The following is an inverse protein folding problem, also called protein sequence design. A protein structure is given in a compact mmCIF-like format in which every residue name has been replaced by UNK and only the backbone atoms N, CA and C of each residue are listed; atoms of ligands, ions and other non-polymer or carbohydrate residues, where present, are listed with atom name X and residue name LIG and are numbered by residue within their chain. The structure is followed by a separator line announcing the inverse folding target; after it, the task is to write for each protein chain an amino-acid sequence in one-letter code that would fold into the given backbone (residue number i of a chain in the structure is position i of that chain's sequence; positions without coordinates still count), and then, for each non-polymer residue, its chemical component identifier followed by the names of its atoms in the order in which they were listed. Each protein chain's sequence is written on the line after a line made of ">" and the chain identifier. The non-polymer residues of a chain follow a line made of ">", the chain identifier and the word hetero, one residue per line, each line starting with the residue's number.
data_IF_343333890743
#
_entry.id   IF_343333890743
#
_cell.length_a   1.000
_cell.length_b   1.000
_cell.length_c   1.000
_cell.angle_alpha   90.00
_cell.angle_beta   90.00
_cell.angle_gamma   90.00
#
_symmetry.space_group_name_H-M   'P 1'
#
loop_
_entity.id
_entity.type
_entity.pdbx_description
1 polymer ?
#
# COMPACT_ATOMS: atom_id res chain seq x y z
N UNK A 1 -14.76 -1.59 29.03
CA UNK A 1 -13.19 -1.77 28.24
C UNK A 1 -13.21 -0.40 27.76
N UNK A 2 -11.89 0.08 27.28
CA UNK A 2 -12.16 1.17 26.48
C UNK A 2 -12.12 1.06 25.00
N UNK A 3 -13.25 1.83 24.19
CA UNK A 3 -13.63 1.96 22.82
C UNK A 3 -11.80 1.55 22.00
N UNK A 4 -12.22 0.95 21.69
CA UNK A 4 -11.40 0.05 20.51
C UNK A 4 -11.49 0.95 19.49
N UNK A 5 -10.69 2.12 19.54
CA UNK A 5 -10.54 2.87 18.39
C UNK A 5 -10.09 2.57 17.07
N UNK A 6 -10.94 2.23 15.84
CA UNK A 6 -10.41 1.40 14.39
C UNK A 6 -10.24 2.55 13.98
N UNK A 7 -7.72 2.08 13.80
CA UNK A 7 -7.58 3.48 12.90
C UNK A 7 -8.52 3.55 11.31
N UNK A 8 -8.66 4.84 10.71
CA UNK A 8 -8.89 5.01 9.39
C UNK A 8 -8.12 4.66 8.41
N UNK A 9 -6.76 4.25 8.57
CA UNK A 9 -5.58 4.32 7.41
C UNK A 9 -5.17 3.05 7.79
N UNK A 10 -4.67 2.03 7.34
CA UNK A 10 -3.39 1.17 7.53
C UNK A 10 -2.76 1.10 6.54
N UNK A 11 -1.26 1.16 6.66
CA UNK A 11 -0.45 0.84 5.55
C UNK A 11 0.32 -0.17 6.69
N UNK A 12 0.45 -1.51 5.89
CA UNK A 12 1.46 -2.51 6.29
C UNK A 12 2.17 -3.16 5.11
N UNK A 13 3.56 -3.94 5.53
CA UNK A 13 4.40 -4.31 4.88
C UNK A 13 4.47 -5.68 4.90
N UNK A 14 5.22 -6.37 4.21
CA UNK A 14 5.63 -7.80 4.68
C UNK A 14 6.59 -8.30 3.12
N UNK A 15 7.54 -9.10 3.33
CA UNK A 15 8.48 -9.43 2.12
C UNK A 15 8.49 -11.15 2.07
N UNK A 16 8.21 -11.50 0.95
CA UNK A 16 9.21 -12.98 0.78
C UNK A 16 10.11 -13.25 -0.62
N UNK A 17 10.74 -14.18 -0.70
CA UNK A 17 11.27 -14.71 -1.10
C UNK A 17 10.71 -15.83 -2.34
N UNK A 18 9.53 -16.47 -1.65
CA UNK A 18 9.41 -17.69 -2.25
C UNK A 18 9.07 -17.76 -3.39
N UNK A 19 9.79 -18.81 -4.57
CA UNK A 19 9.26 -18.70 -6.15
C UNK A 19 8.15 -19.16 -6.11
N UNK A 20 7.25 -19.26 -5.30
CA UNK A 20 5.84 -20.01 -5.63
C UNK A 20 4.98 -18.51 -5.53
N UNK A 21 5.56 -17.76 -4.88
CA UNK A 21 4.51 -16.46 -4.48
C UNK A 21 5.08 -15.41 -5.18
N UNK A 22 6.17 -15.38 -5.63
CA UNK A 22 6.51 -15.03 -7.61
C UNK A 22 5.87 -14.97 -8.62
N UNK A 23 5.67 -16.47 -8.94
CA UNK A 23 4.66 -17.61 -9.70
C UNK A 23 3.43 -16.98 -9.60
N UNK A 24 2.62 -17.20 -8.54
CA UNK A 24 1.45 -16.61 -8.56
C UNK A 24 1.26 -15.25 -8.73
N UNK A 25 2.15 -14.28 -8.33
CA UNK A 25 2.08 -13.03 -9.08
C UNK A 25 2.41 -12.51 -10.20
N UNK A 26 2.95 -13.32 -11.04
CA UNK A 26 3.64 -12.84 -12.21
C UNK A 26 2.15 -12.72 -12.62
N UNK A 27 2.00 -14.38 -12.39
CA UNK A 27 0.50 -15.57 -13.37
C UNK A 27 -0.87 -14.27 -12.98
N UNK A 28 -0.66 -13.33 -11.54
CA UNK A 28 -1.68 -12.18 -10.93
C UNK A 28 -1.74 -11.02 -11.99
N UNK A 29 -0.50 -10.93 -13.01
CA UNK A 29 -0.18 -9.67 -13.66
C UNK A 29 -1.35 -9.46 -15.21
N UNK A 30 -0.97 -11.24 -15.50
CA UNK A 30 -1.92 -11.49 -16.97
C UNK A 30 -2.97 -11.61 -16.77
N UNK A 31 -3.65 -11.57 -15.64
CA UNK A 31 -5.18 -11.71 -15.47
C UNK A 31 -6.53 -10.60 -15.77
N UNK A 32 -7.06 -10.92 -16.73
CA UNK A 32 -8.47 -10.11 -16.77
C UNK A 32 -9.17 -9.66 -15.47
N UNK A 33 -9.49 -8.38 -15.76
CA UNK A 33 -9.61 -7.41 -14.54
C UNK A 33 -10.90 -7.95 -14.23
N UNK A 34 -11.84 -8.32 -14.73
CA UNK A 34 -13.19 -8.96 -14.40
C UNK A 34 -12.49 -10.24 -13.34
N UNK A 35 -12.01 -10.99 -13.70
CA UNK A 35 -11.92 -13.00 -13.19
C UNK A 35 -10.43 -12.11 -11.89
N UNK A 36 -9.89 -11.01 -11.36
CA UNK A 36 -8.91 -10.69 -10.42
C UNK A 36 -9.46 -10.66 -9.00
N UNK A 37 -11.14 -10.47 -8.97
CA UNK A 37 -11.70 -10.96 -7.98
C UNK A 37 -12.05 -11.84 -7.37
N UNK A 38 -12.15 -13.02 -8.02
CA UNK A 38 -12.45 -14.20 -7.53
C UNK A 38 -11.40 -15.27 -7.13
N UNK A 39 -9.97 -14.75 -7.50
CA UNK A 39 -9.35 -15.73 -6.75
C UNK A 39 -8.15 -14.81 -6.17
N UNK A 40 -8.12 -13.87 -5.70
CA UNK A 40 -7.35 -13.24 -5.06
C UNK A 40 -6.67 -13.89 -3.49
N UNK A 41 -7.37 -14.77 -2.81
CA UNK A 41 -7.17 -15.22 -1.49
C UNK A 41 -5.47 -16.41 -1.57
N UNK A 42 -5.16 -16.08 -2.58
CA UNK A 42 -3.82 -17.44 -2.72
C UNK A 42 -2.57 -15.97 -3.32
N UNK A 43 -2.78 -14.42 -3.26
CA UNK A 43 -1.44 -13.81 -3.59
C UNK A 43 -0.91 -13.46 -2.25
N UNK A 44 -1.83 -13.03 -1.37
CA UNK A 44 -1.01 -12.26 -0.11
C UNK A 44 -1.59 -13.19 1.03
N UNK A 45 -0.18 -13.47 2.12
CA UNK A 45 -0.79 -13.87 2.84
C UNK A 45 -1.18 -13.48 4.37
N UNK A 46 -1.88 -12.01 3.29
CA UNK A 46 -2.72 -11.20 4.32
C UNK A 46 -3.87 -11.49 4.09
N UNK A 47 -4.42 -12.69 3.30
CA UNK A 47 -5.94 -13.46 3.68
C UNK A 47 -5.99 -13.94 5.17
N UNK A 48 -4.90 -14.95 5.76
CA UNK A 48 -5.52 -14.78 7.17
C UNK A 48 -5.77 -13.66 8.27
N UNK A 49 -5.31 -12.80 7.82
CA UNK A 49 -5.52 -11.45 8.80
C UNK A 49 -7.18 -10.66 8.39
N UNK A 50 -7.50 -10.95 7.07
CA UNK A 50 -8.56 -10.27 6.00
C UNK A 50 -9.78 -11.23 5.89
N UNK A 51 -9.48 -12.43 5.79
CA UNK A 51 -9.75 -13.17 4.99
C UNK A 51 -11.32 -14.09 6.06
N UNK A 52 -11.67 -13.33 7.39
CA UNK A 52 -12.52 -13.89 8.68
C UNK A 52 -13.95 -14.09 7.58
N UNK A 53 -14.42 -15.63 7.14
CA UNK A 53 -15.39 -15.81 6.76
C UNK A 53 -16.75 -15.25 7.35
N UNK A 54 -16.64 -14.67 8.94
CA UNK A 54 -17.57 -14.03 8.94
C UNK A 54 -17.74 -12.40 8.76
N UNK A 55 -17.15 -12.20 8.07
CA UNK A 55 -17.09 -10.43 7.91
C UNK A 55 -17.64 -9.90 6.25
N UNK A 56 -17.60 -11.02 5.54
CA UNK A 56 -18.32 -11.24 4.00
C UNK A 56 -20.06 -11.13 3.75
N UNK A 57 -19.11 -9.24 3.61
CA UNK A 57 -20.91 -8.81 3.51
C UNK A 57 -21.80 -9.60 2.30
N UNK A 58 -22.91 -9.46 2.26
CA UNK A 58 -24.43 -10.21 1.84
C UNK A 58 -23.66 -9.14 -0.20
N UNK A 59 -22.94 -10.50 -0.52
CA UNK A 59 -22.86 -9.86 -2.17
C UNK A 59 -23.27 -9.21 -2.75
N UNK A 60 -22.99 -8.44 -3.52
CA UNK A 60 -23.65 -8.23 -4.82
C UNK A 60 -22.45 -8.78 -5.72
N UNK A 61 -22.68 -9.01 -7.05
CA UNK A 61 -21.58 -9.24 -8.09
C UNK A 61 -20.90 -7.79 -8.14
N UNK A 62 -21.17 -6.93 -8.06
CA UNK A 62 -20.07 -5.91 -8.16
C UNK A 62 -19.36 -5.29 -7.36
N UNK A 63 -19.17 -5.90 -6.06
CA UNK A 63 -17.97 -5.47 -5.35
C UNK A 63 -17.06 -6.42 -5.18
N UNK A 64 -16.76 -7.38 -6.12
CA UNK A 64 -15.75 -8.59 -6.82
C UNK A 64 -14.31 -7.72 -7.11
N UNK A 65 -14.90 -6.42 -7.85
CA UNK A 65 -13.99 -5.95 -8.95
C UNK A 65 -12.72 -5.59 -8.09
N UNK A 66 -11.76 -6.02 -8.75
CA UNK A 66 -10.37 -4.80 -8.82
C UNK A 66 -10.10 -4.33 -9.97
N UNK A 67 -8.98 -3.28 -9.64
CA UNK A 67 -9.35 -2.33 -10.71
C UNK A 67 -7.90 -2.89 -11.52
N UNK A 68 -8.10 -1.71 -13.00
CA UNK A 68 -6.46 -2.62 -13.72
C UNK A 68 -5.34 -2.40 -12.69
N UNK A 69 -4.16 -2.95 -13.06
CA UNK A 69 -2.81 -2.34 -12.35
C UNK A 69 -2.93 -0.98 -13.13
N UNK A 70 -1.97 -0.04 -11.72
CA UNK A 70 -0.98 1.05 -12.30
C UNK A 70 0.28 0.43 -11.58
N UNK A 71 1.05 1.70 -12.12
CA UNK A 71 2.77 1.90 -11.54
C UNK A 71 2.55 3.77 -11.15
N UNK A 72 3.52 3.96 -10.57
CA UNK A 72 4.58 5.10 -10.31
C UNK A 72 3.84 5.94 -11.56
N UNK A 73 3.78 5.59 -13.09
CA UNK A 73 3.47 6.75 -13.91
C UNK A 73 2.18 5.98 -14.93
N UNK A 74 2.07 5.15 -15.10
CA UNK A 74 0.44 4.42 -15.71
C UNK A 74 -0.62 4.29 -14.68
N UNK A 75 -1.84 5.01 -15.03
CA UNK A 75 -2.82 4.00 -14.22
C UNK A 75 -3.67 3.04 -15.26
N UNK A 76 -3.19 2.31 -15.87
CA UNK A 76 -3.55 1.18 -16.67
C UNK A 76 -2.17 0.82 -17.14
N UNK A 77 -2.47 -1.00 -17.57
CA UNK A 77 -1.19 -1.19 -18.03
C UNK A 77 -1.75 -1.94 -19.37
N UNK A 78 -0.85 -1.68 -20.50
CA UNK A 78 -1.12 -2.51 -21.92
C UNK A 78 -0.39 -3.91 -21.74
N UNK A 79 -0.65 -5.00 -22.19
CA UNK A 79 -0.57 -6.06 -22.66
C UNK A 79 1.01 -6.18 -22.66
N UNK A 80 1.95 -5.84 -23.52
CA UNK A 80 3.78 -4.90 -23.39
C UNK A 80 4.12 -4.72 -22.61
N UNK A 81 3.32 -3.65 -21.47
CA UNK A 81 3.82 -3.05 -20.12
C UNK A 81 3.58 -4.03 -18.97
N UNK A 82 2.32 -4.65 -19.26
CA UNK A 82 2.42 -6.23 -18.34
C UNK A 82 3.33 -7.04 -18.49
N UNK A 83 3.78 -7.46 -19.86
CA UNK A 83 4.88 -8.17 -20.04
C UNK A 83 6.21 -8.15 -19.44
N UNK A 84 6.75 -6.65 -19.89
CA UNK A 84 7.99 -5.87 -19.39
C UNK A 84 7.55 -6.03 -17.98
N UNK A 85 7.06 -5.66 -17.13
CA UNK A 85 6.81 -5.66 -15.86
C UNK A 85 6.75 -7.09 -15.32
N UNK A 86 6.10 -8.07 -15.50
CA UNK A 86 6.34 -9.55 -15.58
C UNK A 86 8.02 -10.03 -15.86
N UNK A 87 8.59 -9.34 -16.76
CA UNK A 87 10.21 -9.79 -16.73
C UNK A 87 11.33 -8.90 -15.68
N UNK A 88 10.53 -8.00 -15.39
CA UNK A 88 11.74 -7.14 -14.15
C UNK A 88 11.26 -8.16 -13.13
N UNK A 89 10.12 -8.26 -12.13
CA UNK A 89 10.08 -9.47 -11.05
C UNK A 89 10.24 -10.79 -11.32
N UNK A 90 10.26 -11.54 -12.25
CA UNK A 90 11.20 -12.63 -12.93
C UNK A 90 12.65 -12.18 -12.79
N UNK A 91 13.10 -11.23 -13.44
CA UNK A 91 14.27 -10.71 -12.99
C UNK A 91 15.03 -10.51 -11.25
N UNK A 92 13.98 -9.95 -10.69
CA UNK A 92 14.21 -9.59 -8.95
C UNK A 92 14.41 -10.93 -8.85
N UNK A 93 13.35 -12.07 -9.11
CA UNK A 93 13.41 -13.18 -8.77
C UNK A 93 14.75 -14.37 -8.81
N UNK A 94 15.46 -14.22 -9.63
CA UNK A 94 16.93 -14.78 -10.15
C UNK A 94 18.02 -14.13 -9.71
N UNK A 95 17.34 -12.72 -9.00
CA UNK A 95 19.10 -11.93 -8.74
C UNK A 95 18.47 -12.25 -6.94
N UNK A 96 17.73 -13.10 -6.73
CA UNK A 96 17.19 -13.11 -4.95
C UNK A 96 16.70 -11.93 -4.73
N UNK A 97 16.58 -11.01 -5.22
CA UNK A 97 15.70 -9.94 -4.68
C UNK A 97 14.14 -10.52 -3.65
N UNK A 98 13.81 -9.94 -2.43
CA UNK A 98 12.52 -10.15 -2.11
C UNK A 98 11.83 -9.07 -3.03
N UNK A 99 10.73 -10.10 -2.60
CA UNK A 99 9.24 -9.39 -3.36
C UNK A 99 8.78 -8.34 -1.99
N UNK A 100 8.44 -6.82 -1.63
CA UNK A 100 7.71 -6.63 -1.12
C UNK A 100 6.41 -6.82 -1.25
N UNK A 101 5.60 -7.07 -0.08
CA UNK A 101 3.75 -6.83 -0.49
C UNK A 101 3.40 -5.72 0.55
N UNK A 102 3.00 -4.44 0.04
CA UNK A 102 2.45 -3.94 0.72
C UNK A 102 0.64 -3.65 0.61
N UNK A 103 0.21 -3.24 2.07
CA UNK A 103 -1.08 -3.06 1.53
C UNK A 103 -1.72 -1.90 2.02
N UNK A 104 -2.13 -0.97 1.81
CA UNK A 104 -2.77 0.33 1.84
C UNK A 104 -4.37 -0.17 2.00
N UNK A 105 -4.93 0.00 3.59
CA UNK A 105 -6.68 -0.29 3.33
C UNK A 105 -6.80 0.80 4.73
N UNK A 106 -8.49 1.08 3.71
CA UNK A 106 -8.59 2.45 4.54
C UNK A 106 -10.06 1.98 5.11
N UNK A 107 -10.43 2.66 6.45
CA UNK A 107 -12.11 2.21 6.20
C UNK A 107 -13.15 2.95 5.61
N UNK A 108 -14.45 2.66 5.40
CA UNK A 108 -14.87 2.92 4.53
C UNK A 108 -15.77 4.54 5.03
N UNK A 109 -15.68 4.48 6.07
CA UNK A 109 -16.04 5.57 7.41
C UNK A 109 -15.39 7.02 6.94
N UNK A 110 -13.90 6.40 6.75
CA UNK A 110 -12.59 7.56 6.65
C UNK A 110 -12.77 8.04 5.01
N UNK A 111 -13.04 7.26 3.97
CA UNK A 111 -13.07 7.65 2.74
C UNK A 111 -14.48 8.30 2.51
N UNK A 112 -15.72 7.96 2.95
CA UNK A 112 -16.60 9.08 3.30
C UNK A 112 -16.54 10.54 4.09
N UNK A 113 -16.08 10.53 5.25
CA UNK A 113 -15.67 11.49 6.08
C UNK A 113 -14.89 12.61 4.66
N UNK A 114 -14.08 11.86 4.02
CA UNK A 114 -13.26 13.08 3.11
C UNK A 114 -13.68 13.11 1.19
N UNK A 115 -14.85 12.50 1.42
CA UNK A 115 -15.57 12.25 0.26
C UNK A 115 -15.04 12.01 -1.02
N UNK A 116 -14.07 10.71 -0.77
CA UNK A 116 -13.36 10.23 -1.60
C UNK A 116 -14.55 8.40 -1.69
N UNK A 117 -15.01 8.29 -1.22
CA UNK A 117 -16.52 7.12 -0.97
C UNK A 117 -17.41 7.63 -1.18
N UNK A 118 -18.34 6.77 -2.28
CA UNK A 118 -20.14 7.32 -1.77
C UNK A 118 -20.47 5.67 -1.49
N UNK A 119 -20.74 5.21 -0.25
CA UNK A 119 -21.21 3.55 0.07
C UNK A 119 -22.57 3.37 -0.58
N UNK A 120 -23.15 4.61 -1.29
CA UNK A 120 -24.76 4.30 -1.54
C UNK A 120 -24.79 4.21 -3.01
N UNK A 121 -23.19 4.50 -3.65
CA UNK A 121 -23.52 3.92 -4.86
C UNK A 121 -22.49 2.89 -5.11
N UNK A 122 -21.85 2.72 -4.10
CA UNK A 122 -20.14 2.13 -4.44
C UNK A 122 -19.03 2.78 -4.86
N UNK A 123 -19.20 4.04 -5.09
CA UNK A 123 -18.45 5.00 -6.45
C UNK A 123 -17.16 5.22 -5.40
N UNK A 124 -15.96 4.86 -6.18
CA UNK A 124 -14.92 5.36 -5.19
C UNK A 124 -14.20 6.33 -6.16
N UNK A 125 -13.39 7.61 -5.60
CA UNK A 125 -12.46 8.40 -6.43
C UNK A 125 -10.97 7.46 -6.41
N UNK A 126 -11.09 6.83 -7.54
CA UNK A 126 -9.96 5.88 -8.02
C UNK A 126 -8.95 6.92 -8.07
N UNK A 127 -8.73 8.35 -8.86
CA UNK A 127 -7.99 8.84 -9.23
C UNK A 127 -7.02 8.96 -8.24
N UNK A 128 -7.84 10.14 -7.00
CA UNK A 128 -6.90 10.18 -5.93
C UNK A 128 -6.41 9.10 -4.89
N UNK A 129 -7.14 7.71 -5.12
CA UNK A 129 -6.48 6.90 -4.52
C UNK A 129 -5.14 6.23 -5.12
N UNK A 130 -5.09 6.35 -6.38
CA UNK A 130 -4.09 6.21 -7.10
C UNK A 130 -3.02 7.20 -7.48
N UNK A 131 -3.15 8.61 -6.83
CA UNK A 131 -2.84 9.25 -6.17
C UNK A 131 -1.81 9.34 -5.09
N UNK A 132 -2.75 9.21 -4.08
CA UNK A 132 -2.01 9.15 -2.97
C UNK A 132 -1.31 7.72 -2.65
N UNK A 133 -1.54 6.56 -3.34
CA UNK A 133 -0.40 5.32 -3.46
C UNK A 133 0.77 5.66 -3.95
N UNK A 134 0.28 6.73 -5.01
CA UNK A 134 1.94 7.12 -5.44
C UNK A 134 2.73 7.94 -4.98
N UNK A 135 2.21 8.90 -4.10
CA UNK A 135 2.75 9.46 -2.92
C UNK A 135 3.12 8.88 -1.73
N UNK A 136 2.53 7.48 -1.50
CA UNK A 136 2.85 6.33 -0.28
C UNK A 136 4.40 6.14 -0.66
N UNK A 137 3.99 5.54 -2.15
CA UNK A 137 5.36 4.61 -2.62
C UNK A 137 6.52 5.30 -2.76
N UNK A 138 6.33 6.87 -3.29
CA UNK A 138 7.57 7.58 -3.45
C UNK A 138 8.14 8.05 -2.11
N UNK A 139 7.37 8.00 -0.85
CA UNK A 139 7.84 8.12 0.35
C UNK A 139 8.71 6.96 1.06
N UNK A 140 8.05 5.96 0.58
CA UNK A 140 8.68 4.78 1.04
C UNK A 140 9.80 3.98 0.45
N UNK A 141 9.85 4.47 -1.05
CA UNK A 141 11.00 3.78 -1.66
C UNK A 141 12.15 5.29 -1.31
N UNK A 142 12.01 6.17 -1.28
CA UNK A 142 13.08 7.16 -0.91
C UNK A 142 13.66 7.01 0.32
N UNK A 143 12.82 6.77 1.69
CA UNK A 143 13.28 6.50 3.07
C UNK A 143 13.97 5.38 2.95
N UNK A 144 14.01 3.84 2.32
CA UNK A 144 14.14 2.40 2.62
C UNK A 144 15.59 2.72 0.99
N UNK A 145 15.68 3.70 0.78
CA UNK A 145 16.64 4.06 -0.64
C UNK A 145 16.79 3.16 -1.49
N UNK A 146 15.66 3.28 -2.03
CA UNK A 146 15.38 2.23 -3.42
C UNK A 146 14.47 3.31 -4.43
N UNK A 147 14.72 4.63 -4.59
CA UNK A 147 14.14 5.14 -5.19
C UNK A 147 15.38 4.94 -6.61
N UNK A 148 14.75 5.10 -7.76
CA UNK A 148 15.35 4.36 -9.40
C UNK A 148 16.03 2.96 -9.38
N UNK A 149 15.80 2.23 -8.32
CA UNK A 149 16.11 0.79 -8.26
C UNK A 149 15.15 -0.27 -8.28
N UNK A 150 13.90 0.08 -7.65
CA UNK A 150 12.95 -0.63 -7.22
C UNK A 150 11.80 0.13 -8.57
N UNK A 151 10.87 -1.36 -8.65
CA UNK A 151 9.89 -1.41 -9.91
C UNK A 151 8.66 -2.10 -9.38
N UNK A 152 7.40 -1.67 -8.94
CA UNK A 152 6.20 -1.72 -8.57
C UNK A 152 5.26 -2.01 -9.11
N UNK A 153 3.98 -2.28 -9.26
CA UNK A 153 2.85 -2.14 -9.45
C UNK A 153 1.57 -2.80 -8.33
N UNK A 154 0.53 -2.01 -8.47
CA UNK A 154 -0.69 -1.99 -7.67
C UNK A 154 -2.28 -2.28 -8.37
N UNK A 155 -2.98 -2.43 -7.04
CA UNK A 155 -4.19 -2.82 -7.97
C UNK A 155 -5.03 -2.31 -6.63
N UNK A 156 -6.69 -1.78 -6.56
CA UNK A 156 -7.30 -1.38 -5.99
C UNK A 156 -8.58 -2.30 -5.87
N UNK A 157 -8.73 -2.87 -4.13
CA UNK A 157 -9.73 -4.30 -4.29
C UNK A 157 -11.18 -3.47 -3.57
N UNK A 158 -12.27 -4.14 -3.53
CA UNK A 158 -12.97 -3.41 -2.89
C UNK A 158 -14.14 -4.81 -2.85
N UNK A 159 -13.23 -6.33 -2.18
CA UNK A 159 -13.84 -7.19 -2.08
C UNK A 159 -14.17 -7.55 -0.62
N UNK A 160 -13.71 -7.24 0.13
CA UNK A 160 -13.61 -7.31 2.04
C UNK A 160 -13.97 -6.10 2.47
N UNK A 161 -13.72 -6.68 3.90
CA UNK A 161 -14.98 -5.37 4.62
C UNK A 161 -14.43 -3.63 4.38
N UNK A 162 -13.24 -3.69 3.68
CA UNK A 162 -12.72 -2.56 3.81
C UNK A 162 -11.94 -2.14 1.92
N UNK A 163 -11.88 -0.98 1.53
CA UNK A 163 -11.43 -0.90 0.40
C UNK A 163 -10.02 -0.86 0.85
N UNK A 164 -9.21 -1.22 -0.02
CA UNK A 164 -7.42 -1.46 -0.14
C UNK A 164 -6.72 -1.69 -1.10
N UNK A 165 -5.65 -1.41 -1.53
CA UNK A 165 -4.48 -1.23 -2.48
C UNK A 165 -3.58 -2.40 -2.28
N UNK A 166 -3.81 -3.32 -2.66
CA UNK A 166 -2.46 -4.36 -2.79
C UNK A 166 -1.35 -3.83 -3.73
N UNK A 167 0.14 -3.64 -3.13
CA UNK A 167 1.40 -3.25 -4.05
C UNK A 167 2.44 -4.19 -3.68
N UNK A 168 2.81 -4.97 -5.16
CA UNK A 168 3.69 -5.62 -5.19
C UNK A 168 5.34 -4.55 -5.86
N UNK A 169 6.36 -4.64 -4.17
CA UNK A 169 7.37 -4.10 -5.42
C UNK A 169 8.70 -4.88 -5.24
N UNK A 170 9.92 -4.74 -6.17
CA UNK A 170 10.65 -5.38 -6.09
C UNK A 170 11.74 -4.95 -6.38
N UNK A 171 12.93 -5.39 -6.28
CA UNK A 171 14.08 -4.50 -7.12
C UNK A 171 15.05 -5.18 -8.17
N UNK A 172 14.57 -5.44 -9.30
CA UNK A 172 15.07 -5.99 -10.27
C UNK A 172 16.67 -6.45 -10.46
N UNK A 173 17.18 -5.86 -9.78
CA UNK A 173 18.94 -5.37 -9.17
C UNK A 173 19.12 -4.87 -7.94
N UNK A 174 19.11 -5.92 -7.38
CA UNK A 174 18.70 -5.48 -5.62
C UNK A 174 19.74 -4.52 -5.10
N UNK A 175 19.55 -3.58 -4.33
CA UNK A 175 20.99 -2.68 -3.67
C UNK A 175 20.66 -2.61 -2.28
N UNK A 176 19.87 -3.31 -1.50
CA UNK A 176 20.00 -3.15 0.06
C UNK A 176 21.44 -4.32 0.55
N UNK A 177 22.03 -4.18 2.05
CA UNK A 177 22.71 -4.91 2.58
C UNK A 177 22.08 -6.58 2.68
N UNK A 178 22.59 -7.47 1.91
CA UNK A 178 22.80 -8.34 2.59
C UNK A 178 23.20 -9.00 3.79
N UNK A 179 22.32 -9.67 4.55
CA UNK A 179 22.55 -10.43 6.10
C UNK A 179 22.69 -11.69 5.93
N UNK A 180 23.68 -12.37 7.05
CA UNK A 180 23.91 -14.01 7.48
C UNK A 180 22.64 -13.91 7.94
N UNK A 181 21.53 -15.04 7.81
CA UNK A 181 20.75 -15.89 9.00
C UNK A 181 21.25 -17.31 8.79
N UNK A 182 20.97 -17.69 10.05
CA UNK A 182 20.75 -19.01 10.62
C UNK A 182 19.25 -19.67 10.79
N UNK A 183 19.28 -20.40 9.54
CA UNK A 183 17.84 -21.48 9.49
C UNK A 183 17.90 -22.79 9.65
N UNK A 184 17.09 -23.47 10.15
CA UNK A 184 17.02 -24.69 10.79
C UNK A 184 16.96 -25.27 9.39
N UNK A 185 18.25 -26.06 8.52
CA UNK A 185 18.14 -26.76 6.93
C UNK A 185 17.17 -28.70 7.57
N UNK A 186 16.84 -28.98 6.71
CA UNK A 186 16.37 -30.47 6.48
C UNK A 186 17.00 -31.40 7.67
N UNK A 187 16.39 -32.26 8.47
CA UNK A 187 17.55 -33.13 9.44
C UNK A 187 17.97 -32.10 10.83
N UNK A 188 17.90 -30.18 11.10
CA UNK A 188 17.95 -30.25 12.54
C UNK A 188 19.26 -29.36 12.23
N UNK A 189 20.15 -29.76 11.09
CA UNK A 189 21.60 -28.86 10.83
C UNK A 189 21.15 -27.40 10.80
N UNK A 190 22.13 -26.55 11.13
CA UNK A 190 22.46 -25.29 11.30
C UNK A 190 22.40 -24.88 10.01
N UNK A 191 21.95 -24.10 9.07
CA UNK A 191 22.51 -23.88 7.53
C UNK A 191 22.41 -22.17 7.78
N UNK A 192 23.83 -21.34 7.09
CA UNK A 192 23.99 -19.94 6.98
C UNK A 192 23.62 -20.10 5.91
N UNK A 193 22.66 -18.76 5.82
CA UNK A 193 22.18 -18.70 4.05
C UNK A 193 22.49 -17.08 4.12
N UNK A 194 23.30 -16.21 3.19
CA UNK A 194 23.17 -15.26 3.11
C UNK A 194 22.11 -14.34 2.03
N UNK A 195 20.96 -13.41 2.58
CA UNK A 195 19.69 -13.16 1.62
C UNK A 195 19.84 -11.40 2.02
N UNK A 196 19.19 -10.97 1.13
CA UNK A 196 19.28 -9.13 0.90
C UNK A 196 17.75 -9.06 2.38
N UNK A 197 18.37 -8.18 3.09
CA UNK A 197 17.55 -7.31 4.30
C UNK A 197 16.49 -7.15 3.43
N UNK A 198 15.33 -7.85 3.86
CA UNK A 198 13.99 -7.70 3.55
C UNK A 198 13.01 -6.60 4.52
N UNK A 199 13.64 -6.67 6.01
CA UNK A 199 12.92 -5.98 6.46
C UNK A 199 12.96 -4.22 6.63
N UNK A 200 11.71 -3.46 6.26
CA UNK A 200 11.99 -1.87 5.93
C UNK A 200 12.15 -1.48 7.79
N UNK A 201 12.51 -0.32 7.24
CA UNK A 201 12.82 0.46 8.87
C UNK A 201 11.55 0.96 9.33
N UNK A 202 11.28 0.73 10.89
CA UNK A 202 10.19 1.13 11.64
C UNK A 202 9.23 2.67 10.96
N UNK A 203 10.51 3.77 10.90
CA UNK A 203 10.23 4.85 11.34
C UNK A 203 9.83 5.61 9.71
N UNK A 204 9.71 4.69 8.54
CA UNK A 204 9.37 4.76 7.51
C UNK A 204 7.83 4.53 7.50
N UNK A 205 7.32 3.47 7.83
CA UNK A 205 5.69 3.23 8.06
C UNK A 205 5.16 4.57 8.33
N UNK A 206 5.61 5.59 9.50
CA UNK A 206 5.28 6.03 10.23
C UNK A 206 4.84 7.56 9.25
N UNK A 207 5.74 8.06 8.65
CA UNK A 207 6.12 8.74 7.35
C UNK A 207 5.15 8.93 6.22
N UNK A 208 5.06 7.08 5.77
CA UNK A 208 4.07 6.61 4.84
C UNK A 208 3.08 7.37 4.68
N UNK A 209 2.67 6.83 6.47
CA UNK A 209 1.28 7.17 6.72
C UNK A 209 0.75 8.41 6.78
N UNK A 210 1.69 9.15 7.51
CA UNK A 210 1.58 10.78 7.70
C UNK A 210 1.31 11.24 5.96
N UNK A 211 1.68 10.68 5.00
CA UNK A 211 1.92 11.03 3.84
C UNK A 211 0.47 10.75 2.95
N UNK A 212 0.09 9.82 3.41
CA UNK A 212 -1.44 9.72 2.93
C UNK A 212 -2.64 9.96 3.30
N UNK A 213 -2.38 10.47 4.64
CA UNK A 213 -3.00 11.21 5.81
C UNK A 213 -3.08 12.91 4.84
N UNK A 214 -2.00 13.09 4.95
CA UNK A 214 -2.24 14.61 4.58
C UNK A 214 -2.13 15.04 3.12
N UNK A 215 -2.40 13.68 2.08
CA UNK A 215 -3.34 14.03 1.15
C UNK A 215 -4.46 13.37 0.83
N UNK A 216 -4.81 13.49 1.87
CA UNK A 216 -6.59 12.60 2.10
C UNK A 216 -7.07 14.00 2.74
N UNK A 217 -6.79 14.46 3.73
CA UNK A 217 -7.85 15.54 4.71
C UNK A 217 -6.99 16.75 4.42
N UNK A 218 -8.65 17.25 3.36
CA UNK A 218 -7.98 19.25 3.53
C UNK A 218 -8.54 19.58 5.02
N UNK A 219 -7.03 20.16 4.71
CA UNK A 219 -6.99 21.06 6.19
C UNK A 219 -6.93 23.03 5.90
N UNK A 220 -7.66 23.21 4.93
CA UNK A 220 -7.89 24.77 4.28
C UNK A 220 -8.22 24.99 5.44
N UNK A 221 -9.86 24.54 6.22
CA UNK A 221 -10.32 24.86 6.95
C UNK A 221 -9.89 25.41 9.09
N UNK A 222 -8.80 24.16 9.34
CA UNK A 222 -8.08 24.62 10.27
C UNK A 222 -7.41 25.46 9.90
N UNK A 223 -6.33 25.54 9.34
CA UNK A 223 -5.39 26.59 8.62
C UNK A 223 -5.79 28.12 8.93
N UNK A 224 -7.21 28.10 7.96
CA UNK A 224 -7.92 29.36 8.63
C UNK A 224 -8.39 29.77 9.73
N UNK A 225 -8.45 28.60 10.51
CA UNK A 225 -9.16 28.63 12.50
C UNK A 225 -7.73 29.46 12.54
N UNK A 226 -6.79 28.75 12.38
CA UNK A 226 -5.49 28.95 13.27
C UNK A 226 -4.87 30.18 12.60
N UNK A 227 -5.30 30.71 11.59
CA UNK A 227 -4.73 32.19 11.11
C UNK A 227 -5.52 33.20 11.61
N UNK A 228 -6.67 32.94 11.59
CA UNK A 228 -7.99 33.68 12.32
C UNK A 228 -7.75 33.80 13.75
N UNK A 229 -7.27 33.34 14.54
CA UNK A 229 -7.00 33.20 15.97
C UNK A 229 -5.44 33.90 16.31
N UNK A 230 -4.66 33.53 15.29
CA UNK A 230 -3.30 34.25 15.70
C UNK A 230 -3.30 35.85 15.32
N UNK A 231 -3.82 36.32 14.36
CA UNK A 231 -4.08 37.34 13.76
C UNK A 231 -5.29 38.33 14.47
N UNK A 232 -6.37 37.46 15.19
CA UNK A 232 -7.20 38.83 16.04
C UNK A 232 -7.12 38.64 17.57
N UNK A 233 -6.48 37.36 18.00
CA UNK A 233 -5.77 37.05 19.35
C UNK A 233 -4.82 37.69 20.15
N UNK A 234 -3.62 37.01 18.72
CA UNK A 234 -1.81 37.47 19.35
C UNK A 234 -1.68 38.49 18.91
N UNK A 235 -1.70 38.98 17.64
CA UNK A 235 -1.23 40.10 16.68
C UNK A 235 -2.37 41.68 17.02
N UNK A 236 -3.33 41.62 17.74
CA UNK A 236 -4.13 42.60 18.08
C UNK A 236 -3.96 42.87 19.33
N UNK A 237 -4.06 41.93 20.02
CA UNK A 237 -2.94 41.99 21.89
C UNK A 237 -1.77 42.84 21.70
N UNK A 238 -1.02 42.52 21.04
CA UNK A 238 0.45 42.69 20.69
C UNK A 238 0.53 43.93 20.26
N UNK A 239 -0.88 44.62 19.59
CA UNK A 239 -0.80 45.94 18.90
C UNK A 239 -1.40 47.27 20.12
N UNK A 240 -2.50 46.22 21.16
CA UNK A 240 -2.87 47.14 21.87
C UNK A 240 -2.11 47.20 22.76
N UNK A 241 -0.90 46.11 23.51
CA UNK A 241 0.36 46.50 24.46
C UNK A 241 1.67 47.34 23.91
N UNK A 242 1.30 47.63 22.73
CA UNK A 242 2.73 48.66 22.01
C UNK A 242 2.55 49.78 21.73
N UNK A 243 1.09 50.76 21.83
CA UNK A 243 0.27 51.78 21.73
C UNK A 243 0.62 52.17 23.36
#
# INVERSE_FOLDING_TARGET
>A
MPDKTTPGVIFTSRYVFSDKKFSEYINYIDRPEAIRSLNFPKFSDYTDYMDDKKKQRLFNAKSEKASALFTATKDHLTPEEKETLKQQFTKAQKNNSPMWQQVISFTDEFLEQHGLFDRSTGKLDENKIREVTRIAMQEMLKDEKMDGAAVWSASIHYNTDNIHIHIAVVEPCPTRQKKEFITKGKGGSMVREEQFKGNMNPKTFGKVKSKIINNIVDRAPELQRINDIIRNDIVAEKRSHSS
#
